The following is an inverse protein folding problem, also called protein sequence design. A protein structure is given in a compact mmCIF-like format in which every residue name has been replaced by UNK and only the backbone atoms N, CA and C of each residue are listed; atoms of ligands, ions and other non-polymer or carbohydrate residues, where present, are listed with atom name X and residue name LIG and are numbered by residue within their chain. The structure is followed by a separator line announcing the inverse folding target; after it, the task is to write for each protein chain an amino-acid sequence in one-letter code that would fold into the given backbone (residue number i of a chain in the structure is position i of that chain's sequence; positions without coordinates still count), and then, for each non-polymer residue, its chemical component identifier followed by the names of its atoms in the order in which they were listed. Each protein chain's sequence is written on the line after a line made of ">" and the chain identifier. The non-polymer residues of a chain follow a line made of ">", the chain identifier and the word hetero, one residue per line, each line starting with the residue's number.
data_IF_129268788291
#
_entry.id   IF_129268788291
#
_cell.length_a   1.000
_cell.length_b   1.000
_cell.length_c   1.000
_cell.angle_alpha   90.00
_cell.angle_beta   90.00
_cell.angle_gamma   90.00
#
_symmetry.space_group_name_H-M   'P 1'
#
loop_
_entity.id
_entity.type
_entity.pdbx_description
1 polymer ?
#
# COMPACT_ATOMS: atom_id res chain seq x y z
N UNK A 1 -36.55 -24.63 -32.50
CA UNK A 1 -37.08 -24.38 -31.42
C UNK A 1 -36.34 -25.35 -30.45
N UNK A 2 -36.43 -26.92 -30.90
CA UNK A 2 -35.93 -27.77 -30.03
C UNK A 2 -34.33 -27.94 -29.75
N UNK A 3 -33.92 -27.37 -30.89
CA UNK A 3 -32.20 -27.11 -30.61
C UNK A 3 -31.62 -26.41 -29.50
N UNK A 4 -32.07 -25.02 -29.74
CA UNK A 4 -31.90 -24.31 -28.41
C UNK A 4 -32.34 -24.58 -27.35
N UNK A 5 -33.42 -25.27 -26.89
CA UNK A 5 -33.64 -25.41 -25.64
C UNK A 5 -32.52 -27.17 -25.17
N UNK A 6 -32.28 -28.05 -26.18
CA UNK A 6 -31.42 -29.10 -25.96
C UNK A 6 -29.87 -28.33 -25.41
N UNK A 7 -29.42 -27.30 -26.20
CA UNK A 7 -28.24 -26.33 -25.73
C UNK A 7 -27.94 -26.25 -24.54
N UNK A 8 -29.17 -25.26 -24.26
CA UNK A 8 -29.25 -24.54 -22.97
C UNK A 8 -29.25 -25.76 -21.44
N UNK A 9 -29.98 -27.17 -21.79
CA UNK A 9 -29.98 -27.82 -20.74
C UNK A 9 -28.63 -29.18 -20.82
N UNK A 10 -27.90 -28.75 -21.58
CA UNK A 10 -26.41 -29.25 -21.39
C UNK A 10 -25.44 -28.32 -21.04
N UNK A 11 -25.52 -27.01 -21.09
CA UNK A 11 -25.13 -26.08 -20.80
C UNK A 11 -24.98 -26.05 -19.10
N UNK A 12 -26.26 -26.00 -18.82
CA UNK A 12 -26.44 -25.74 -17.34
C UNK A 12 -26.17 -27.13 -16.38
N UNK A 13 -26.16 -28.32 -17.06
CA UNK A 13 -25.57 -29.22 -16.58
C UNK A 13 -23.77 -29.48 -16.77
N UNK A 14 -23.24 -28.97 -17.26
CA UNK A 14 -21.94 -28.88 -17.19
C UNK A 14 -21.44 -27.91 -16.46
N UNK A 15 -22.42 -26.71 -16.25
CA UNK A 15 -22.27 -25.63 -15.20
C UNK A 15 -22.55 -26.07 -13.67
N UNK A 16 -23.16 -26.71 -13.40
CA UNK A 16 -23.75 -27.49 -12.30
C UNK A 16 -22.88 -28.78 -11.33
N UNK A 17 -22.28 -28.98 -12.80
CA UNK A 17 -21.83 -30.72 -12.54
C UNK A 17 -19.79 -29.96 -12.31
N UNK A 18 -19.75 -28.50 -12.72
CA UNK A 18 -18.91 -27.72 -12.50
C UNK A 18 -18.59 -27.14 -11.19
N UNK A 19 -19.72 -26.75 -10.67
CA UNK A 19 -19.87 -26.04 -9.56
C UNK A 19 -20.15 -27.48 -8.25
N UNK A 20 -20.50 -28.52 -8.48
CA UNK A 20 -20.12 -29.89 -7.58
C UNK A 20 -19.10 -30.32 -7.29
N UNK A 21 -18.59 -30.21 -8.60
CA UNK A 21 -17.02 -30.41 -8.25
C UNK A 21 -15.95 -29.64 -7.42
N UNK A 22 -16.33 -28.45 -7.71
CA UNK A 22 -15.41 -27.67 -6.94
C UNK A 22 -15.64 -27.01 -5.18
N UNK A 23 -17.05 -27.46 -5.13
CA UNK A 23 -17.63 -27.09 -3.57
C UNK A 23 -17.33 -28.23 -2.85
N UNK A 24 -16.51 -29.34 -2.47
CA UNK A 24 -16.29 -29.97 -1.97
C UNK A 24 -15.21 -29.33 -0.65
N UNK A 25 -13.94 -28.23 -2.15
CA UNK A 25 -12.85 -28.08 -0.96
C UNK A 25 -13.22 -26.72 0.17
N UNK A 26 -14.53 -25.77 0.10
CA UNK A 26 -14.53 -25.36 0.53
C UNK A 26 -15.61 -25.47 1.71
N UNK A 27 -15.58 -26.27 2.50
CA UNK A 27 -15.88 -26.17 3.92
C UNK A 27 -14.67 -26.55 5.24
N UNK A 28 -13.84 -25.50 5.18
CA UNK A 28 -13.23 -25.29 5.64
C UNK A 28 -14.34 -24.20 6.82
N UNK A 29 -15.33 -24.91 7.86
CA UNK A 29 -16.03 -24.61 8.55
C UNK A 29 -15.34 -23.41 9.43
N UNK A 30 -16.02 -22.24 9.36
CA UNK A 30 -15.87 -21.18 10.22
C UNK A 30 -16.30 -21.50 11.58
N UNK A 31 -15.50 -22.15 12.13
CA UNK A 31 -15.28 -22.48 13.71
C UNK A 31 -16.02 -21.21 14.26
N UNK A 32 -16.99 -20.66 14.53
CA UNK A 32 -17.17 -19.48 15.77
C UNK A 32 -16.53 -19.81 16.82
N UNK A 33 -14.87 -18.93 17.18
CA UNK A 33 -14.23 -18.68 18.36
C UNK A 33 -15.37 -17.63 18.59
N UNK A 34 -16.66 -18.27 19.35
CA UNK A 34 -17.46 -17.28 20.24
C UNK A 34 -16.48 -18.15 21.61
N UNK A 35 -15.61 -17.47 22.63
CA UNK A 35 -15.39 -17.51 23.35
C UNK A 35 -13.75 -17.21 23.92
N UNK A 36 -13.75 -15.96 23.92
CA UNK A 36 -13.29 -15.19 25.08
C UNK A 36 -13.89 -13.55 25.18
N UNK A 37 -14.84 -13.68 25.68
CA UNK A 37 -15.34 -12.11 25.78
C UNK A 37 -14.75 -12.13 27.37
N UNK A 38 -13.57 -11.27 26.74
CA UNK A 38 -13.15 -10.50 28.42
C UNK A 38 -13.27 -9.11 28.23
N UNK A 39 -13.93 -8.35 28.91
CA UNK A 39 -13.96 -7.04 28.53
C UNK A 39 -12.80 -6.27 29.42
N UNK A 40 -11.66 -6.41 28.08
CA UNK A 40 -10.43 -5.82 28.42
C UNK A 40 -11.19 -4.00 27.39
N UNK A 41 -11.52 -3.31 27.53
CA UNK A 41 -11.59 -1.47 27.09
C UNK A 41 -10.26 -1.88 25.99
N UNK A 42 -10.36 -2.43 24.84
CA UNK A 42 -9.51 -2.29 24.25
C UNK A 42 -9.46 -1.29 23.64
N UNK A 43 -8.22 -0.38 24.22
CA UNK A 43 -7.75 0.78 24.24
C UNK A 43 -6.86 0.97 22.48
N UNK A 44 -7.82 2.70 22.27
CA UNK A 44 -7.05 2.45 20.66
C UNK A 44 -5.44 3.20 21.12
N UNK A 45 -5.17 1.91 20.38
CA UNK A 45 -2.97 2.59 19.94
C UNK A 45 -2.97 2.52 19.00
N UNK A 46 -3.22 3.76 18.26
CA UNK A 46 -2.59 4.18 16.40
C UNK A 46 -0.95 3.87 16.82
N UNK A 47 -0.43 3.25 15.52
CA UNK A 47 1.22 4.17 15.02
C UNK A 47 1.10 5.15 14.78
N UNK A 48 1.40 6.02 15.47
CA UNK A 48 2.10 7.56 14.77
C UNK A 48 3.43 7.49 14.29
N UNK A 49 3.65 8.19 12.86
CA UNK A 49 4.61 8.33 12.25
C UNK A 49 4.82 9.64 11.45
N UNK A 50 5.49 10.31 10.93
CA UNK A 50 5.55 11.31 10.23
C UNK A 50 5.38 10.93 8.67
N UNK A 51 5.14 11.98 7.90
CA UNK A 51 4.74 12.27 6.43
C UNK A 51 4.25 11.13 6.31
N UNK A 52 2.46 11.32 6.44
CA UNK A 52 1.68 10.41 6.53
C UNK A 52 1.07 10.40 4.49
N UNK A 53 1.49 10.90 3.69
CA UNK A 53 1.56 10.51 2.60
C UNK A 53 2.06 9.66 2.27
N UNK A 54 3.43 8.71 2.54
CA UNK A 54 3.76 7.80 1.92
C UNK A 54 3.24 6.49 2.28
N UNK A 55 2.15 6.87 3.21
CA UNK A 55 1.45 5.24 3.68
C UNK A 55 -0.09 5.55 2.35
N UNK A 56 -0.10 6.49 1.69
CA UNK A 56 -1.09 6.26 0.83
C UNK A 56 -1.08 5.82 -0.32
N UNK A 57 -1.39 4.94 -0.73
CA UNK A 57 -1.28 4.28 -2.37
C UNK A 57 -1.57 4.85 -3.17
N UNK A 58 -0.87 5.15 -4.05
CA UNK A 58 -0.89 6.31 -5.77
C UNK A 58 -1.73 5.64 -6.69
N UNK A 59 -2.06 4.38 -6.55
CA UNK A 59 -2.32 3.95 -8.30
C UNK A 59 -3.83 3.43 -7.84
N UNK A 60 -4.76 3.77 -9.02
CA UNK A 60 -5.78 3.11 -9.46
C UNK A 60 -5.91 1.45 -9.63
N UNK A 61 -4.98 0.94 -9.90
CA UNK A 61 -5.15 -0.50 -10.47
C UNK A 61 -4.76 -1.11 -8.91
N UNK A 62 -3.80 -1.25 -8.34
CA UNK A 62 -3.61 -1.76 -6.67
C UNK A 62 -4.98 -1.44 -6.05
N UNK A 63 -5.61 0.18 -6.22
CA UNK A 63 -6.74 0.49 -5.14
C UNK A 63 -7.79 -0.11 -5.43
N UNK A 64 -8.03 -0.66 -6.93
CA UNK A 64 -9.29 -1.30 -7.29
C UNK A 64 -9.39 -2.57 -6.70
N UNK A 65 -8.01 -3.21 -6.21
CA UNK A 65 -7.86 -4.40 -5.62
C UNK A 65 -7.44 -4.98 -3.83
N UNK A 66 -8.28 -3.51 -3.22
CA UNK A 66 -7.46 -3.50 -1.96
C UNK A 66 -6.36 -3.10 -1.64
N UNK A 67 -5.43 -2.20 -2.15
CA UNK A 67 -4.40 -1.94 -1.88
C UNK A 67 -3.34 -2.95 -1.71
N UNK A 68 -2.98 -4.10 -3.16
CA UNK A 68 -2.24 -4.95 -3.23
C UNK A 68 -1.47 -4.34 -3.85
N UNK A 69 -0.14 -4.65 -4.06
CA UNK A 69 1.27 -4.22 -5.39
C UNK A 69 2.22 -5.23 -4.80
N UNK A 70 2.53 -5.96 -3.68
CA UNK A 70 3.56 -6.23 -3.88
C UNK A 70 4.27 -7.28 -4.37
N UNK A 71 3.49 -8.26 -5.28
CA UNK A 71 3.80 -9.55 -5.96
C UNK A 71 2.78 -9.48 -6.50
N UNK A 72 1.76 -8.58 -7.16
CA UNK A 72 0.71 -8.34 -8.55
C UNK A 72 1.42 -8.68 -9.46
N UNK A 73 1.23 -8.52 -10.76
CA UNK A 73 2.16 -8.32 -12.15
C UNK A 73 3.03 -7.03 -12.42
N UNK A 74 4.27 -7.13 -12.60
CA UNK A 74 4.48 -5.83 -12.87
C UNK A 74 4.14 -4.60 -13.63
N UNK A 75 4.26 -3.08 -13.05
CA UNK A 75 3.61 -2.62 -14.04
C UNK A 75 4.38 -0.97 -13.59
N UNK A 76 4.00 -0.02 -14.40
CA UNK A 76 4.85 1.32 -14.10
C UNK A 76 4.76 1.49 -12.62
N UNK A 77 3.49 1.13 -12.18
CA UNK A 77 3.81 1.84 -10.48
C UNK A 77 4.08 1.07 -9.30
N UNK A 78 5.05 0.18 -10.22
CA UNK A 78 5.57 -0.89 -8.71
C UNK A 78 6.97 -0.15 -8.11
N UNK A 79 7.40 1.19 -8.46
CA UNK A 79 8.22 1.46 -7.60
C UNK A 79 7.93 1.89 -6.07
N UNK A 80 6.20 2.02 -5.60
CA UNK A 80 5.53 2.42 -4.97
C UNK A 80 5.72 0.84 -3.98
N UNK A 81 4.89 -0.29 -4.73
CA UNK A 81 4.50 -1.77 -4.17
C UNK A 81 6.22 -2.49 -3.98
N UNK A 82 6.79 -2.65 -4.91
CA UNK A 82 7.75 -3.37 -5.44
C UNK A 82 9.21 -3.33 -6.55
N UNK A 83 9.92 -2.43 -5.67
CA UNK A 83 10.70 -2.07 -7.47
C UNK A 83 11.44 -3.43 -7.94
N UNK A 84 11.45 -4.77 -7.14
CA UNK A 84 12.31 -5.65 -8.01
C UNK A 84 11.71 -6.13 -9.37
N UNK A 85 9.97 -5.77 -8.90
CA UNK A 85 9.46 -6.44 -10.02
C UNK A 85 9.80 -5.59 -11.71
N UNK A 86 10.70 -4.51 -11.67
CA UNK A 86 10.49 -3.94 -13.20
C UNK A 86 11.78 -4.50 -14.28
N UNK A 87 12.63 -5.49 -13.53
CA UNK A 87 13.31 -6.11 -14.76
C UNK A 87 12.44 -7.42 -15.05
N UNK A 88 10.74 -7.75 -14.83
CA UNK A 88 9.67 -8.55 -15.31
C UNK A 88 9.26 -8.14 -16.43
N UNK A 89 9.07 -6.43 -16.16
CA UNK A 89 8.42 -5.88 -17.39
C UNK A 89 8.21 -6.26 -18.54
N UNK A 90 7.07 -6.19 -19.50
CA UNK A 90 7.53 -6.40 -20.94
C UNK A 90 8.41 -5.42 -21.08
N UNK A 91 7.52 -4.08 -21.28
CA UNK A 91 8.08 -3.22 -22.11
C UNK A 91 9.05 -2.43 -21.51
N UNK A 92 10.43 -1.90 -22.24
CA UNK A 92 11.14 -1.90 -22.24
C UNK A 92 11.46 -0.38 -21.15
N UNK A 93 10.34 0.46 -20.87
CA UNK A 93 10.06 1.64 -20.56
C UNK A 93 9.11 2.06 -20.23
N UNK A 94 8.70 2.85 -19.23
CA UNK A 94 6.88 3.24 -19.51
C UNK A 94 6.82 4.16 -18.18
N UNK A 95 5.84 5.17 -18.17
CA UNK A 95 5.82 6.14 -17.41
C UNK A 95 4.37 6.19 -16.53
N UNK A 96 4.09 6.49 -16.07
CA UNK A 96 2.83 6.69 -15.17
C UNK A 96 1.97 8.13 -14.65
N UNK A 97 1.05 8.73 -14.71
CA UNK A 97 0.73 9.38 -13.90
C UNK A 97 -0.44 8.74 -13.22
N UNK A 98 -0.62 9.53 -11.99
CA UNK A 98 -1.92 9.13 -10.65
C UNK A 98 -2.13 10.33 -10.04
N UNK A 99 -3.23 10.17 -9.83
CA UNK A 99 -3.88 11.57 -9.10
C UNK A 99 -5.13 10.48 -8.35
N UNK A 100 -4.94 11.39 -6.76
CA UNK A 100 -5.98 11.02 -6.13
C UNK A 100 -6.59 12.26 -5.25
N UNK A 101 -7.57 12.41 -5.45
CA UNK A 101 -8.29 13.76 -4.96
C UNK A 101 -8.78 12.96 -3.56
N UNK A 102 -8.13 13.33 -1.95
CA UNK A 102 -8.11 12.95 -0.94
C UNK A 102 -8.92 13.60 0.31
N UNK A 103 -9.53 12.61 0.58
CA UNK A 103 -10.25 12.94 1.99
C UNK A 103 -11.88 13.95 1.43
N UNK A 104 -12.07 13.91 0.25
CA UNK A 104 -13.37 14.88 -0.56
C UNK A 104 -14.33 14.91 0.46
N UNK A 105 -14.96 13.90 1.39
CA UNK A 105 -15.63 14.36 2.05
C UNK A 105 -15.95 15.08 3.16
N UNK A 106 -14.62 15.19 3.23
CA UNK A 106 -14.21 16.57 4.43
C UNK A 106 -13.51 17.72 3.72
N UNK A 107 -13.08 17.70 3.02
CA UNK A 107 -12.49 19.00 2.93
C UNK A 107 -12.24 18.86 0.63
N UNK A 108 -11.77 19.94 0.28
CA UNK A 108 -12.31 19.63 -1.10
C UNK A 108 -10.81 20.28 -1.82
N UNK A 109 -9.52 20.35 -1.01
CA UNK A 109 -8.15 20.90 -1.81
C UNK A 109 -7.11 19.96 -0.80
N UNK A 110 -7.66 18.66 -0.64
CA UNK A 110 -6.78 17.94 -0.57
C UNK A 110 -5.98 16.66 -1.51
N UNK A 111 -4.98 16.79 -2.28
CA UNK A 111 -5.01 16.21 -3.48
C UNK A 111 -3.45 15.00 -3.42
N UNK A 112 -3.22 13.91 -4.11
CA UNK A 112 -2.10 13.11 -4.35
C UNK A 112 -1.71 13.55 -5.48
N UNK A 113 -0.43 13.27 -6.12
CA UNK A 113 -0.75 13.53 -7.61
C UNK A 113 0.99 12.40 -7.01
N UNK A 114 1.04 11.47 -8.13
CA UNK A 114 1.92 10.70 -8.05
C UNK A 114 2.76 10.39 -9.51
N UNK A 115 3.91 10.30 -9.81
CA UNK A 115 5.08 10.06 -11.45
C UNK A 115 5.21 9.09 -11.06
N UNK A 116 5.44 7.98 -11.64
CA UNK A 116 6.14 6.74 -11.91
C UNK A 116 7.02 6.64 -12.96
N UNK A 117 8.39 5.92 -13.21
CA UNK A 117 8.67 5.47 -14.35
C UNK A 117 9.72 4.58 -14.16
N UNK A 118 10.45 3.82 -15.52
CA UNK A 118 11.28 3.04 -15.36
C UNK A 118 11.72 2.59 -16.75
N UNK A 119 13.50 2.26 -16.78
CA UNK A 119 14.01 1.90 -17.97
C UNK A 119 14.65 0.93 -17.51
N UNK A 120 14.04 -0.51 -18.58
CA UNK A 120 15.52 -1.68 -18.12
C UNK A 120 16.36 -1.71 -19.03
N UNK A 121 17.08 -2.12 -18.31
CA UNK A 121 18.89 -2.12 -19.64
C UNK A 121 19.23 -3.30 -19.21
N UNK A 122 19.17 -4.21 -20.51
CA UNK A 122 18.81 -5.37 -21.44
C UNK A 122 17.88 -6.07 -20.48
N UNK A 123 18.15 -7.38 -20.57
CA UNK A 123 17.04 -8.13 -20.18
C UNK A 123 17.03 -8.33 -18.28
N UNK A 124 18.50 -7.81 -17.59
CA UNK A 124 18.51 -8.00 -16.31
C UNK A 124 18.76 -7.39 -15.18
N UNK A 125 18.60 -6.19 -15.87
CA UNK A 125 18.42 -5.05 -14.63
C UNK A 125 17.59 -4.06 -15.35
N UNK A 126 16.83 -2.88 -14.31
CA UNK A 126 16.50 -2.05 -14.40
C UNK A 126 16.77 -0.54 -13.34
N UNK A 127 16.28 0.44 -14.04
CA UNK A 127 16.13 1.79 -12.78
C UNK A 127 15.08 2.80 -13.30
N UNK A 128 14.70 3.10 -12.12
CA UNK A 128 13.31 3.37 -11.86
C UNK A 128 13.47 4.71 -10.85
N UNK A 129 12.05 5.65 -10.79
CA UNK A 129 12.29 7.04 -9.80
C UNK A 129 10.80 7.25 -10.24
N UNK A 130 10.24 7.77 -8.96
CA UNK A 130 9.44 8.68 -9.05
C UNK A 130 9.12 9.52 -8.35
N UNK A 131 8.05 10.65 -8.52
CA UNK A 131 8.09 11.87 -7.67
C UNK A 131 6.62 11.69 -7.64
N UNK A 132 6.31 12.27 -5.70
CA UNK A 132 5.17 12.33 -5.37
C UNK A 132 4.72 13.94 -4.80
N UNK A 133 3.69 14.21 -5.03
CA UNK A 133 3.30 15.01 -4.04
C UNK A 133 1.98 15.55 -3.29
N UNK A 134 1.84 15.57 -2.54
CA UNK A 134 0.51 15.70 -1.43
C UNK A 134 0.38 17.01 -0.81
N UNK A 135 -0.63 17.64 -1.28
CA UNK A 135 -1.53 18.53 -0.77
C UNK A 135 -1.92 18.67 0.17
N UNK A 136 -1.98 19.35 1.41
CA UNK A 136 -3.12 18.85 2.40
C UNK A 136 -3.80 20.21 2.37
N UNK A 137 -3.90 21.09 1.42
CA UNK A 137 -5.20 22.22 1.32
C UNK A 137 -4.57 23.71 2.14
N UNK A 138 -5.91 24.24 2.02
CA UNK A 138 -5.45 25.95 2.63
C UNK A 138 -5.87 25.67 3.76
N UNK A 139 -4.93 26.18 4.76
CA UNK A 139 -5.07 26.41 6.22
C UNK A 139 -4.90 27.82 6.69
N UNK A 140 -5.85 27.85 7.46
CA UNK A 140 -6.05 29.79 7.93
C UNK A 140 -5.61 29.30 9.66
N UNK A 141 -4.59 30.18 9.43
CA UNK A 141 -3.90 30.52 10.93
C UNK A 141 -4.46 31.02 12.10
N UNK A 142 -5.49 31.69 12.12
CA UNK A 142 -6.40 32.02 12.81
C UNK A 142 -8.07 32.33 12.85
N UNK A 143 -9.15 32.47 13.37
CA UNK A 143 -10.14 33.26 13.06
C UNK A 143 -10.67 34.61 12.43
N UNK A 144 -9.51 35.13 13.34
CA UNK A 144 -9.64 36.79 13.08
C UNK A 144 -9.21 37.11 11.60
N UNK A 145 -9.69 38.53 11.13
CA UNK A 145 -9.80 39.21 10.14
C UNK A 145 -8.56 39.23 9.71
N UNK A 146 -7.06 39.10 10.12
CA UNK A 146 -6.07 39.28 9.70
C UNK A 146 -5.17 37.92 9.79
N UNK A 147 -6.14 36.80 9.44
CA UNK A 147 -5.72 35.20 9.28
C UNK A 147 -4.72 35.24 7.71
N UNK A 148 -3.89 34.62 8.13
CA UNK A 148 -2.71 34.01 7.13
C UNK A 148 -3.10 32.94 6.62
N UNK A 149 -3.59 32.58 5.32
CA UNK A 149 -3.33 31.46 4.44
C UNK A 149 -1.85 30.80 4.41
N UNK A 150 -1.92 29.47 4.92
CA UNK A 150 -0.71 28.40 4.68
C UNK A 150 -1.32 27.29 3.94
N UNK A 151 -0.29 26.80 3.11
CA UNK A 151 -0.66 25.59 1.89
C UNK A 151 0.39 24.50 2.78
N UNK A 152 -0.18 24.00 3.30
CA UNK A 152 1.23 22.81 3.84
C UNK A 152 1.28 21.16 2.96
N UNK A 153 2.25 20.79 2.49
CA UNK A 153 2.48 19.87 1.51
C UNK A 153 3.39 18.79 2.05
N UNK A 154 3.71 17.54 1.32
CA UNK A 154 4.82 16.51 1.32
C UNK A 154 5.24 16.35 -0.10
N UNK A 155 6.42 16.21 0.15
CA UNK A 155 6.83 15.92 -1.57
C UNK A 155 8.14 14.62 -1.20
N UNK A 156 7.98 13.76 -1.82
CA UNK A 156 9.01 12.64 -1.71
C UNK A 156 9.66 12.30 -3.39
N UNK A 157 11.17 12.38 -3.52
CA UNK A 157 11.76 12.36 -4.97
C UNK A 157 12.26 10.48 -4.49
N UNK A 158 12.07 9.86 -5.61
CA UNK A 158 12.48 8.09 -5.60
C UNK A 158 13.35 7.53 -6.33
N UNK A 159 14.56 7.28 -6.67
CA UNK A 159 15.55 6.83 -7.16
C UNK A 159 15.90 5.15 -7.13
N UNK A 160 15.26 4.27 -7.96
CA UNK A 160 15.76 3.04 -7.34
C UNK A 160 16.56 1.97 -8.56
N UNK A 161 17.14 0.93 -8.58
CA UNK A 161 17.72 -0.20 -9.27
C UNK A 161 17.64 -1.36 -9.15
N UNK A 162 16.60 -2.21 -9.72
CA UNK A 162 16.25 -3.51 -9.97
C UNK A 162 17.34 -4.27 -10.41
N UNK A 163 17.54 -5.72 -9.91
CA UNK A 163 18.68 -6.89 -10.80
C UNK A 163 17.66 -8.07 -10.56
N UNK A 164 17.93 -8.56 -12.12
CA UNK A 164 17.31 -10.10 -12.14
C UNK A 164 18.67 -11.03 -11.52
N UNK A 165 18.98 -12.09 -10.76
CA UNK A 165 19.72 -12.80 -9.77
C UNK A 165 19.74 -13.65 -10.63
N UNK A 166 18.51 -14.71 -11.19
CA UNK A 166 18.04 -15.82 -11.50
C UNK A 166 16.94 -15.18 -12.73
N UNK A 167 15.94 -15.94 -13.65
CA UNK A 167 15.47 -16.29 -14.57
C UNK A 167 13.63 -15.82 -13.58
N UNK A 168 14.03 -15.84 -11.97
CA UNK A 168 12.91 -16.56 -11.28
C UNK A 168 12.79 -15.39 -10.07
N UNK A 169 14.16 -14.76 -10.14
CA UNK A 169 14.13 -14.02 -8.96
C UNK A 169 14.95 -12.69 -9.26
N UNK A 170 14.38 -11.91 -8.80
CA UNK A 170 14.91 -10.27 -8.75
C UNK A 170 14.95 -9.79 -7.38
N UNK A 171 16.12 -8.48 -6.96
CA UNK A 171 16.24 -7.55 -5.99
C UNK A 171 15.99 -6.39 -6.57
N UNK A 172 16.10 -5.62 -5.41
CA UNK A 172 16.13 -3.75 -5.89
C UNK A 172 16.91 -3.16 -4.38
N UNK A 173 16.91 -1.92 -4.84
CA UNK A 173 17.01 -0.72 -3.90
C UNK A 173 16.38 -0.02 -4.26
N UNK A 174 16.10 1.12 -3.51
CA UNK A 174 15.79 2.30 -4.02
C UNK A 174 15.87 3.57 -2.91
N UNK A 175 16.51 4.49 -3.27
CA UNK A 175 16.86 6.09 -2.27
C UNK A 175 15.78 6.77 -2.41
N UNK A 176 15.35 7.74 -1.31
CA UNK A 176 14.17 7.67 -1.18
C UNK A 176 14.25 9.79 -0.45
N UNK A 177 14.42 10.91 -1.53
CA UNK A 177 14.45 12.27 -0.60
C UNK A 177 13.00 12.73 -0.10
N UNK A 178 12.84 12.73 1.20
CA UNK A 178 11.28 13.07 1.39
C UNK A 178 11.74 14.31 2.19
N UNK A 179 10.33 15.69 1.76
CA UNK A 179 10.69 16.98 2.39
C UNK A 179 8.69 17.14 2.83
N UNK A 180 9.01 17.98 3.96
CA UNK A 180 7.35 17.88 4.48
C UNK A 180 7.52 19.47 4.95
N UNK A 181 6.65 20.10 4.69
CA UNK A 181 6.36 21.34 5.02
C UNK A 181 4.70 21.85 5.75
N UNK A 182 4.88 21.51 7.15
CA UNK A 182 3.74 21.48 7.49
C UNK A 182 3.04 22.51 8.44
N UNK A 183 3.67 23.56 8.46
CA UNK A 183 3.78 24.87 9.07
C UNK A 183 2.15 25.09 9.08
N UNK A 184 1.71 25.82 9.80
CA UNK A 184 0.61 26.00 9.91
C UNK A 184 0.39 27.57 10.27
N UNK A 185 1.74 27.58 11.05
CA UNK A 185 1.95 29.45 11.71
C UNK A 185 3.69 30.06 11.42
N UNK A 186 3.67 30.92 10.84
CA UNK A 186 4.96 31.61 10.39
C UNK A 186 5.73 31.99 11.84
N UNK A 187 5.15 31.67 13.09
CA UNK A 187 5.70 32.03 14.40
C UNK A 187 6.77 31.22 14.69
N UNK A 188 8.30 31.35 15.06
CA UNK A 188 9.42 31.23 15.42
C UNK A 188 9.35 30.16 15.71
N UNK A 189 9.26 29.09 15.91
CA UNK A 189 9.82 27.58 16.33
C UNK A 189 9.29 25.92 14.76
N UNK A 190 8.87 26.38 13.94
CA UNK A 190 8.31 25.59 13.22
C UNK A 190 8.75 25.49 11.55
N UNK A 191 9.68 24.63 11.51
CA UNK A 191 10.48 24.80 10.26
C UNK A 191 10.14 23.59 9.18
N UNK A 192 10.08 23.37 7.75
CA UNK A 192 10.16 22.47 6.52
C UNK A 192 11.38 21.83 7.54
N UNK A 193 10.91 20.41 7.13
CA UNK A 193 11.79 19.34 7.36
C UNK A 193 12.53 18.44 6.14
N UNK A 194 13.16 17.52 6.49
CA UNK A 194 13.66 17.19 5.47
C UNK A 194 14.33 15.89 5.86
N UNK A 195 14.19 14.50 5.16
CA UNK A 195 14.78 12.97 5.09
C UNK A 195 15.45 12.24 4.47
N UNK A 196 16.36 11.49 4.52
CA UNK A 196 16.23 10.53 3.89
C UNK A 196 15.61 9.23 3.90
N UNK A 197 15.34 7.98 3.37
CA UNK A 197 15.00 6.80 3.25
C UNK A 197 15.59 6.02 2.42
N UNK A 198 15.97 4.91 2.68
CA UNK A 198 15.81 3.67 1.44
C UNK A 198 15.03 2.79 1.53
N UNK A 199 14.89 1.90 0.57
CA UNK A 199 14.03 0.89 -0.04
C UNK A 199 14.61 -0.40 -0.69
N UNK A 200 14.32 -1.84 0.20
CA UNK A 200 15.02 -3.29 -0.26
C UNK A 200 13.66 -4.10 -0.50
N UNK A 201 13.86 -4.52 -1.52
CA UNK A 201 12.61 -5.25 -1.76
C UNK A 201 13.52 -6.68 -2.83
N UNK A 202 12.46 -7.75 -2.68
CA UNK A 202 13.05 -8.64 -3.59
C UNK A 202 11.57 -9.11 -4.35
N UNK A 203 11.64 -9.98 -5.48
CA UNK A 203 10.44 -10.25 -6.55
C UNK A 203 10.47 -11.85 -6.80
N UNK A 204 9.58 -12.49 -6.67
CA UNK A 204 9.98 -14.17 -7.40
C UNK A 204 8.81 -14.59 -7.96
N UNK A 205 9.49 -14.68 -9.53
CA UNK A 205 8.10 -15.25 -10.04
C UNK A 205 8.26 -16.99 -10.71
N UNK A 206 7.42 -17.77 -10.85
CA UNK A 206 7.46 -18.69 -11.22
C UNK A 206 6.41 -19.30 -12.15
N UNK A 207 5.81 -20.04 -12.83
CA UNK A 207 4.98 -20.64 -13.57
C UNK A 207 4.93 -22.13 -12.84
N UNK A 208 3.65 -22.40 -12.53
CA UNK A 208 3.08 -23.87 -11.67
C UNK A 208 2.17 -24.25 -12.93
N UNK A 209 1.91 -25.84 -13.17
CA UNK A 209 0.79 -26.26 -13.77
C UNK A 209 -0.33 -26.76 -12.79
N UNK A 210 -1.04 -26.57 -12.68
CA UNK A 210 -2.17 -26.27 -11.92
C UNK A 210 -3.29 -27.19 -13.04
N UNK A 211 -3.70 -28.70 -12.76
CA UNK A 211 -4.30 -29.49 -13.53
C UNK A 211 -3.60 -29.26 -15.05
N UNK A 212 -4.77 -28.71 -16.39
CA UNK A 212 -3.91 -28.46 -17.30
C UNK A 212 -4.00 -26.61 -18.00
N UNK A 213 -3.38 -25.85 -17.02
CA UNK A 213 -3.15 -24.81 -17.27
C UNK A 213 -2.05 -24.52 -16.60
N UNK A 214 -0.89 -23.40 -17.10
CA UNK A 214 0.55 -23.09 -16.46
C UNK A 214 0.08 -21.72 -15.92
N UNK A 215 -0.08 -21.86 -14.70
CA UNK A 215 -0.12 -20.66 -13.36
C UNK A 215 0.62 -19.96 -13.49
N UNK A 216 0.96 -18.52 -13.23
CA UNK A 216 1.66 -17.88 -12.75
C UNK A 216 1.85 -17.48 -11.53
N UNK A 217 2.85 -18.09 -10.48
CA UNK A 217 3.13 -17.77 -8.92
C UNK A 217 3.66 -16.33 -9.14
N UNK A 218 3.64 -15.44 -8.14
CA UNK A 218 3.84 -14.27 -7.80
C UNK A 218 4.26 -13.96 -6.29
N UNK A 219 5.43 -14.03 -5.54
CA UNK A 219 5.89 -13.78 -4.59
C UNK A 219 6.71 -12.51 -4.22
N UNK A 220 5.95 -11.60 -3.48
CA UNK A 220 7.21 -10.25 -3.36
C UNK A 220 7.31 -9.61 -1.47
N UNK A 221 8.50 -9.02 -1.43
CA UNK A 221 8.34 -8.54 -0.17
C UNK A 221 9.19 -7.23 -0.58
N UNK A 222 8.84 -5.86 0.09
CA UNK A 222 9.02 -5.23 0.18
C UNK A 222 9.55 -4.35 1.64
N UNK A 223 10.50 -4.03 2.33
CA UNK A 223 11.04 -3.46 3.44
C UNK A 223 11.54 -2.16 3.03
N UNK A 224 10.43 -0.40 2.88
CA UNK A 224 10.27 0.66 2.90
C UNK A 224 10.61 1.46 3.92
N UNK A 225 10.83 2.96 3.04
CA UNK A 225 10.85 3.67 4.25
C UNK A 225 12.27 3.77 5.27
N UNK A 226 12.94 2.68 5.15
CA UNK A 226 13.66 2.94 6.30
C UNK A 226 14.63 3.96 6.35
N UNK A 227 14.21 5.01 7.10
CA UNK A 227 15.07 6.29 7.27
C UNK A 227 15.61 6.70 8.26
N UNK A 228 16.27 8.27 7.89
CA UNK A 228 16.59 9.05 9.15
C UNK A 228 15.23 9.31 10.10
N UNK A 229 14.96 9.92 11.33
CA UNK A 229 13.97 10.67 11.71
C UNK A 229 13.45 11.69 11.29
N UNK A 230 12.75 12.81 11.12
CA UNK A 230 12.25 14.11 11.18
C UNK A 230 11.75 14.92 11.92
N UNK A 231 12.52 15.94 12.08
CA UNK A 231 12.26 16.28 12.84
C UNK A 231 11.43 18.37 12.64
N UNK A 232 10.57 18.79 13.19
CA UNK A 232 10.13 19.75 12.78
C UNK A 232 10.03 21.10 13.66
N UNK A 233 10.32 20.85 15.08
CA UNK A 233 10.41 21.70 16.08
C UNK A 233 11.44 21.79 16.92
N UNK A 234 12.41 21.57 16.42
CA UNK A 234 13.86 21.60 16.83
C UNK A 234 14.50 19.96 17.55
N UNK A 235 15.39 19.99 18.40
CA UNK A 235 15.87 18.71 18.24
C UNK A 235 15.38 17.13 18.91
N UNK A 236 14.48 18.20 19.80
CA UNK A 236 13.95 17.12 20.92
C UNK A 236 12.36 16.22 20.79
N UNK A 237 11.86 16.31 19.76
CA UNK A 237 10.86 15.95 18.73
C UNK A 237 10.41 15.11 17.36
N UNK A 238 11.47 14.51 17.39
CA UNK A 238 12.14 13.84 16.21
C UNK A 238 11.08 12.62 16.01
N UNK A 239 10.41 12.53 15.17
CA UNK A 239 9.16 11.57 14.48
C UNK A 239 10.24 10.15 13.61
N UNK A 240 9.83 9.07 13.71
CA UNK A 240 9.72 7.85 12.52
C UNK A 240 9.12 8.72 11.77
N UNK A 241 10.07 7.75 10.27
CA UNK A 241 9.37 7.83 9.36
C UNK A 241 8.58 6.30 9.17
N UNK A 242 7.37 6.15 8.33
CA UNK A 242 6.45 5.37 8.28
C UNK A 242 7.18 4.01 7.48
N UNK A 243 8.89 3.68 8.22
CA UNK A 243 9.24 2.30 7.49
C UNK A 243 7.95 0.95 7.59
N UNK A 244 7.80 0.32 6.72
CA UNK A 244 6.81 -0.74 6.41
C UNK A 244 7.52 -2.04 5.59
N UNK A 245 6.75 -3.20 6.24
CA UNK A 245 7.50 -4.09 6.00
C UNK A 245 5.96 -4.73 5.07
N UNK A 246 6.27 -5.04 3.89
CA UNK A 246 5.35 -5.57 3.03
C UNK A 246 5.40 -7.00 2.48
N UNK A 247 4.31 -7.99 2.84
CA UNK A 247 4.53 -9.25 1.56
C UNK A 247 4.02 -9.70 1.33
N UNK A 248 3.77 -9.99 0.17
CA UNK A 248 2.82 -10.50 -0.73
C UNK A 248 2.75 -11.83 -1.90
N UNK A 249 1.55 -12.07 -1.72
CA UNK A 249 1.94 -13.52 -2.87
C UNK A 249 0.44 -13.08 -4.35
N UNK A 250 1.04 -13.47 -5.51
CA UNK A 250 -0.54 -13.67 -6.38
C UNK A 250 -0.07 -14.90 -7.18
N UNK A 251 -1.61 -14.94 -7.31
CA UNK A 251 -1.39 -16.45 -8.31
C UNK A 251 -2.41 -15.92 -9.59
N UNK A 252 -1.78 -15.94 -11.41
CA UNK A 252 -2.62 -15.42 -11.95
C UNK A 252 -2.91 -16.98 -12.99
N UNK A 253 -4.38 -17.41 -13.59
CA UNK A 253 -4.87 -18.50 -13.84
C UNK A 253 -5.38 -17.96 -15.30
N UNK A 254 -4.55 -18.64 -16.49
CA UNK A 254 -4.88 -18.45 -17.47
C UNK A 254 -6.29 -19.35 -18.20
N UNK A 255 -7.80 -18.51 -17.94
CA UNK A 255 -8.75 -19.23 -18.23
C UNK A 255 -9.42 -19.62 -19.51
N UNK A 256 -8.73 -19.25 -20.63
CA UNK A 256 -8.67 -19.21 -21.88
C UNK A 256 -7.88 -18.26 -22.69
N UNK A 257 -7.65 -18.37 -23.62
CA UNK A 257 -6.63 -17.48 -24.98
C UNK A 257 -6.79 -15.81 -24.48
N UNK A 258 -8.03 -15.40 -24.08
CA UNK A 258 -8.45 -14.07 -23.75
C UNK A 258 -8.62 -13.86 -22.08
N UNK A 259 -8.89 -14.89 -21.86
CA UNK A 259 -9.30 -14.34 -20.18
C UNK A 259 -8.12 -14.50 -19.33
N UNK A 260 -8.10 -13.88 -18.45
CA UNK A 260 -7.00 -14.12 -17.23
C UNK A 260 -7.56 -14.08 -16.04
N UNK A 261 -7.77 -14.47 -14.66
CA UNK A 261 -7.77 -14.66 -13.26
C UNK A 261 -6.58 -14.16 -12.23
N UNK A 262 -6.94 -13.27 -11.45
CA UNK A 262 -5.68 -13.41 -10.62
C UNK A 262 -6.44 -12.95 -9.39
N UNK A 263 -5.46 -13.85 -8.21
CA UNK A 263 -6.06 -13.48 -6.74
C UNK A 263 -4.78 -13.40 -6.12
N UNK A 264 -4.73 -12.49 -5.24
CA UNK A 264 -3.53 -11.78 -4.69
C UNK A 264 -3.89 -11.25 -3.40
N UNK A 265 -2.80 -11.44 -2.50
CA UNK A 265 -2.87 -10.65 -0.96
C UNK A 265 -1.45 -10.41 -0.64
N UNK A 266 -1.81 -9.07 0.32
CA UNK A 266 -0.88 -8.23 0.70
C UNK A 266 -1.40 -8.75 2.41
N UNK A 267 0.24 -8.74 2.98
CA UNK A 267 0.53 -8.63 4.62
C UNK A 267 1.38 -7.27 4.76
N UNK A 268 0.86 -6.24 5.16
CA UNK A 268 1.87 -4.74 5.77
C UNK A 268 2.01 -4.60 7.34
N UNK A 269 2.86 -4.51 7.79
CA UNK A 269 3.01 -4.02 9.22
C UNK A 269 4.24 -3.20 9.25
N UNK A 270 3.99 -1.72 9.58
CA UNK A 270 4.79 -0.45 10.50
C UNK A 270 5.76 -0.46 11.21
N UNK A 271 6.89 -0.80 10.61
CA UNK A 271 7.96 -1.21 11.44
C UNK A 271 8.43 0.24 12.45
N UNK A 272 7.53 0.57 12.77
CA UNK A 272 7.49 2.01 13.52
C UNK A 272 7.16 1.38 15.30
N UNK A 273 8.11 2.15 15.97
CA UNK A 273 7.80 1.68 17.18
C UNK A 273 6.49 2.42 18.09
N UNK A 274 5.90 1.59 18.93
CA UNK A 274 5.11 2.56 19.66
C UNK A 274 4.98 3.56 20.56
N UNK A 275 4.01 4.99 20.28
CA UNK A 275 4.18 5.76 20.87
C UNK A 275 4.47 5.56 22.67
N UNK A 276 5.39 5.78 23.59
CA UNK A 276 4.93 5.51 25.01
C UNK A 276 3.41 6.01 25.50
N UNK A 277 2.82 5.19 26.05
CA UNK A 277 1.69 5.49 27.14
C UNK A 277 1.83 5.48 28.35
N UNK A 278 0.34 6.38 29.25
CA UNK A 278 0.87 6.52 30.39
C UNK A 278 0.50 5.34 31.53
N UNK A 279 0.39 4.11 30.58
CA UNK A 279 0.01 2.79 30.78
C UNK A 279 1.25 1.96 30.97
N UNK A 280 1.96 2.07 30.06
CA UNK A 280 3.60 1.78 29.59
C UNK A 280 4.75 2.43 30.80
N UNK A 281 4.29 3.55 31.11
CA UNK A 281 5.43 4.62 32.19
C UNK A 281 4.45 3.92 33.26
N UNK A 282 4.03 3.94 33.66
CA UNK A 282 3.15 3.69 35.05
C UNK A 282 3.91 2.04 35.52
N UNK A 283 3.65 1.06 34.62
CA UNK A 283 4.35 -0.21 34.40
C UNK A 283 5.76 -0.34 34.69
N UNK A 284 6.52 0.29 33.74
CA UNK A 284 8.27 0.73 34.04
C UNK A 284 7.98 2.01 35.40
N UNK A 285 7.46 2.30 35.33
CA UNK A 285 7.80 3.67 36.76
C UNK A 285 6.45 3.37 37.63
N UNK A 286 6.42 2.28 38.39
CA UNK A 286 5.16 2.69 38.98
C UNK A 286 4.96 3.77 40.26
N UNK A 287 6.22 4.09 41.17
CA UNK A 287 6.54 5.15 41.86
C UNK A 287 6.54 6.72 41.30
N UNK A 288 6.81 6.71 40.21
CA UNK A 288 7.74 7.60 39.64
C UNK A 288 8.77 8.08 39.79
N UNK A 289 9.88 7.48 40.45
CA UNK A 289 11.24 7.76 40.87
C UNK A 289 12.16 7.48 40.09
N UNK A 290 11.91 7.08 38.52
CA UNK A 290 12.92 6.60 37.83
C UNK A 290 12.86 7.75 36.52
N UNK A 291 11.99 8.11 36.34
CA UNK A 291 11.62 8.90 35.01
C UNK A 291 10.50 10.43 35.33
N UNK A 292 9.63 10.17 36.66
CA UNK A 292 9.28 11.55 37.01
C UNK A 292 8.28 11.79 36.32
N UNK A 293 7.49 11.73 34.64
CA UNK A 293 6.99 12.29 33.89
C UNK A 293 6.86 10.88 32.64
N UNK A 294 5.66 11.04 32.18
CA UNK A 294 5.53 10.68 30.42
C UNK A 294 6.42 11.17 29.72
N UNK A 295 6.76 12.00 30.06
CA UNK A 295 7.10 12.93 29.30
C UNK A 295 9.28 12.58 28.70
N UNK A 296 9.36 12.82 30.22
CA UNK A 296 10.89 12.04 30.33
C UNK A 296 10.93 10.69 29.84
N UNK A 297 9.92 9.53 30.18
CA UNK A 297 9.94 9.01 29.50
C UNK A 297 10.05 8.36 28.55
N UNK A 298 8.91 9.40 27.50
CA UNK A 298 9.26 9.16 26.05
C UNK A 298 10.63 9.33 25.06
N UNK A 299 10.87 10.65 25.81
CA UNK A 299 12.56 10.72 25.66
C UNK A 299 13.49 9.49 25.52
N UNK A 300 13.53 8.67 26.46
CA UNK A 300 14.41 8.04 26.80
C UNK A 300 14.01 6.81 25.69
N UNK A 301 12.62 6.26 25.63
CA UNK A 301 12.09 5.36 24.78
C UNK A 301 12.10 5.24 23.68
N UNK A 302 11.51 6.43 23.33
CA UNK A 302 10.94 6.95 21.67
C UNK A 302 11.56 7.99 21.32
N UNK A 303 12.00 8.79 21.63
CA UNK A 303 12.83 9.82 21.33
C UNK A 303 14.58 9.53 20.95
N UNK A 304 15.07 9.01 21.90
CA UNK A 304 16.43 8.51 21.48
C UNK A 304 16.67 7.57 20.73
N UNK A 305 15.74 6.72 20.44
CA UNK A 305 15.40 5.29 19.94
C UNK A 305 15.95 5.49 18.81
N UNK A 306 17.47 4.97 17.99
CA UNK A 306 17.42 4.90 16.87
C UNK A 306 16.60 4.61 15.39
N UNK A 307 16.63 4.77 14.30
CA UNK A 307 15.71 4.23 13.63
C UNK A 307 15.86 3.08 13.28
N UNK A 308 17.00 2.14 13.38
CA UNK A 308 17.03 0.97 12.83
C UNK A 308 17.09 -0.05 14.57
N UNK A 309 16.84 0.59 15.19
CA UNK A 309 16.30 0.01 16.67
C UNK A 309 15.24 0.19 17.15
N UNK A 310 14.40 1.16 16.63
CA UNK A 310 12.51 1.22 16.60
C UNK A 310 12.35 0.35 15.26
N UNK A 311 12.75 0.15 14.62
CA UNK A 311 11.89 -1.30 13.63
C UNK A 311 12.03 -2.24 14.00
N UNK A 312 13.67 -3.13 15.13
CA UNK A 312 13.87 -3.85 15.55
C UNK A 312 12.28 -3.92 16.82
N UNK A 313 12.11 -3.06 17.69
CA UNK A 313 11.53 -3.26 18.87
C UNK A 313 9.68 -3.27 18.22
N UNK A 314 9.70 -2.53 17.15
CA UNK A 314 7.90 -2.78 16.47
C UNK A 314 7.49 -4.13 16.62
N UNK A 315 8.38 -5.14 16.70
CA UNK A 315 7.89 -6.44 16.74
C UNK A 315 7.36 -6.98 18.16
N UNK A 316 7.74 -6.33 19.50
CA UNK A 316 7.41 -6.47 20.77
C UNK A 316 7.46 -5.54 21.62
N UNK A 317 6.49 -4.70 20.69
CA UNK A 317 6.54 -3.00 21.98
C UNK A 317 4.88 -3.14 22.32
N UNK A 318 4.21 -3.54 21.71
CA UNK A 318 2.61 -2.86 21.79
C UNK A 318 1.72 -3.55 23.29
N UNK A 319 1.70 -3.30 24.02
CA UNK A 319 1.09 -2.94 25.35
C UNK A 319 0.36 -4.33 25.99
N UNK A 320 -0.73 -4.70 24.85
CA UNK A 320 -1.24 -6.13 24.87
C UNK A 320 -0.72 -7.25 24.64
N UNK A 321 0.86 -6.82 24.71
CA UNK A 321 1.71 -7.88 24.03
C UNK A 321 1.23 -9.17 22.46
N UNK A 322 1.35 -10.03 22.44
CA UNK A 322 1.24 -10.47 21.33
C UNK A 322 -0.04 -10.82 20.54
N UNK A 323 -1.15 -10.71 21.02
CA UNK A 323 -2.12 -9.84 20.37
C UNK A 323 -2.38 -9.23 19.79
N UNK A 324 -2.00 -7.85 20.76
CA UNK A 324 -1.84 -6.75 19.75
C UNK A 324 -1.22 -6.38 18.48
N UNK A 325 0.07 -6.99 19.03
CA UNK A 325 1.14 -7.01 17.76
C UNK A 325 0.49 -7.83 16.22
N UNK A 326 -0.16 -8.92 16.80
CA UNK A 326 -0.99 -9.25 15.37
C UNK A 326 -2.21 -7.88 14.93
N UNK A 327 -2.61 -7.32 15.56
CA UNK A 327 -3.84 -6.12 14.67
C UNK A 327 -2.88 -5.31 14.42
N UNK A 328 -1.68 -4.96 14.50
CA UNK A 328 -0.77 -4.06 13.96
C UNK A 328 -0.75 -4.49 12.49
N UNK A 329 -0.65 -5.51 11.97
CA UNK A 329 -0.92 -6.75 10.68
C UNK A 329 -1.90 -6.08 10.02
N UNK A 330 -2.00 -5.14 9.00
CA UNK A 330 -2.76 -4.64 7.89
C UNK A 330 -2.91 -5.77 6.80
N UNK A 331 -3.81 -6.15 6.21
CA UNK A 331 -3.94 -7.16 5.56
C UNK A 331 -5.01 -6.61 4.38
N UNK A 332 -4.71 -7.23 2.73
CA UNK A 332 -5.57 -7.31 1.76
C UNK A 332 -5.74 -8.56 1.05
N UNK A 333 -6.77 -9.02 0.63
CA UNK A 333 -7.50 -9.80 -0.35
C UNK A 333 -8.50 -8.95 -1.77
N UNK A 334 -7.23 -9.47 -2.69
CA UNK A 334 -8.30 -8.85 -3.67
C UNK A 334 -7.84 -9.53 -5.45
N UNK A 335 -8.67 -9.38 -6.19
CA UNK A 335 -9.16 -10.33 -7.50
C UNK A 335 -9.03 -9.46 -8.74
N UNK A 336 -8.83 -9.61 -9.63
CA UNK A 336 -8.65 -9.28 -11.29
C UNK A 336 -8.75 -9.77 -12.42
N UNK A 337 -9.49 -9.36 -13.09
CA UNK A 337 -10.18 -10.82 -14.50
C UNK A 337 -9.40 -9.17 -15.38
N UNK A 338 -9.13 -10.04 -16.33
CA UNK A 338 -8.63 -9.38 -17.56
C UNK A 338 -9.06 -10.11 -18.48
N UNK A 339 -10.01 -9.30 -19.73
CA UNK A 339 -10.68 -9.97 -20.86
C UNK A 339 -9.70 -9.12 -21.84
N UNK A 340 -8.90 -9.80 -22.84
CA UNK A 340 -8.50 -9.77 -24.11
C UNK A 340 -6.97 -8.71 -24.07
N UNK A 341 -6.02 -8.78 -22.74
CA UNK A 341 -5.67 -8.06 -22.53
C UNK A 341 -5.60 -6.59 -22.71
N UNK A 342 -7.06 -6.20 -22.75
CA UNK A 342 -7.19 -4.59 -22.98
C UNK A 342 -8.52 -4.67 -21.91
N UNK A 343 -9.40 -5.18 -21.19
CA UNK A 343 -10.32 -4.97 -20.12
C UNK A 343 -10.29 -5.46 -18.92
N UNK A 344 -10.12 -4.68 -17.92
CA UNK A 344 -9.93 -5.39 -16.74
C UNK A 344 -10.72 -4.88 -15.23
N UNK A 345 -11.75 -5.57 -14.75
CA UNK A 345 -12.14 -5.40 -13.96
C UNK A 345 -11.59 -5.74 -12.58
N UNK A 346 -11.76 -5.67 -11.77
CA UNK A 346 -10.96 -5.32 -10.28
C UNK A 346 -12.06 -5.31 -9.01
N UNK A 347 -11.86 -6.53 -8.08
CA UNK A 347 -12.34 -6.11 -6.32
C UNK A 347 -11.53 -6.51 -5.52
N UNK A 348 -11.48 -5.56 -4.33
CA UNK A 348 -10.85 -5.88 -3.18
C UNK A 348 -11.30 -5.96 -2.04
N UNK A 349 -10.91 -6.26 -0.82
CA UNK A 349 -10.65 -5.78 0.70
C UNK A 349 -9.72 -5.46 1.31
N UNK A 350 -9.41 -4.70 1.99
CA UNK A 350 -8.50 -4.10 3.13
C UNK A 350 -9.17 -4.45 4.25
N UNK A 351 -8.03 -4.66 5.09
CA UNK A 351 -8.21 -5.03 6.30
C UNK A 351 -7.10 -4.24 7.74
N UNK A 352 -7.43 -3.40 8.27
CA UNK A 352 -6.72 -2.66 9.61
C UNK A 352 -7.37 -3.08 10.96
N UNK A 353 -7.08 -3.10 11.86
CA UNK A 353 -8.00 -3.30 13.13
C UNK A 353 -8.77 -2.12 13.32
N UNK A 354 -9.61 -1.83 14.60
CA UNK A 354 -10.58 -0.82 14.37
C UNK A 354 -8.89 -0.63 15.79
N UNK A 355 -8.45 -1.02 16.76
CA UNK A 355 -7.63 -0.29 17.74
C UNK A 355 -6.20 0.33 17.17
N UNK A 356 -5.85 0.32 15.79
CA UNK A 356 -4.56 0.78 15.04
C UNK A 356 -5.04 1.61 14.18
N UNK A 357 -6.60 2.26 13.65
CA UNK A 357 -6.39 2.97 12.38
C UNK A 357 -8.07 2.73 11.95
N UNK A 358 -8.66 1.42 12.06
CA UNK A 358 -9.79 0.91 11.62
C UNK A 358 -9.91 1.46 10.21
N UNK A 359 -9.18 1.09 9.09
CA UNK A 359 -9.10 1.34 7.58
C UNK A 359 -9.17 0.15 6.99
N UNK A 360 -10.65 -0.24 7.31
CA UNK A 360 -11.51 -1.33 6.48
C UNK A 360 -12.51 -0.61 5.46
N UNK A 361 -12.31 -1.27 4.28
CA UNK A 361 -13.18 -0.94 3.02
C UNK A 361 -12.82 -1.94 1.70
N UNK A 362 -13.85 -2.33 0.78
CA UNK A 362 -13.83 -2.72 0.18
C UNK A 362 -13.64 -2.34 -1.05
N UNK A 363 -13.25 -2.44 -2.24
CA UNK A 363 -12.24 -2.05 -3.22
C UNK A 363 -13.10 -2.26 -4.59
N UNK A 364 -13.48 -1.58 -5.81
CA UNK A 364 -13.90 -1.91 -6.81
C UNK A 364 -12.79 -0.88 -8.14
N UNK A 365 -12.78 -1.73 -9.26
CA UNK A 365 -11.78 -1.05 -10.14
C UNK A 365 -12.27 -1.40 -11.56
N UNK A 366 -11.99 -0.29 -12.62
CA UNK A 366 -11.75 -1.24 -14.08
C UNK A 366 -10.44 -0.70 -14.90
N UNK A 367 -10.37 -0.84 -15.41
CA UNK A 367 -9.12 -0.87 -16.42
C UNK A 367 -9.42 -1.18 -18.05
N UNK A 368 -8.99 -0.29 -18.82
CA UNK A 368 -8.88 -0.22 -20.06
C UNK A 368 -7.07 0.28 -20.50
N UNK A 369 -6.94 -0.69 -21.78
CA UNK A 369 -5.32 -0.73 -22.24
C UNK A 369 -5.95 -1.13 -23.97
N UNK A 370 -5.04 0.00 -24.26
CA UNK A 370 -4.27 0.42 -25.34
C UNK A 370 -3.00 -0.29 -25.86
N UNK A 371 -2.36 -0.48 -27.14
CA UNK A 371 -1.21 -0.27 -27.45
C UNK A 371 -0.16 0.32 -26.79
N UNK A 372 -0.37 1.88 -26.71
CA UNK A 372 0.46 2.98 -26.13
C UNK A 372 0.16 3.39 -24.75
N UNK A 373 -1.55 3.21 -24.28
CA UNK A 373 -1.37 3.76 -22.75
C UNK A 373 -2.44 2.63 -22.22
N UNK A 374 -2.34 3.04 -20.73
CA UNK A 374 -3.80 2.05 -20.12
C UNK A 374 -3.77 3.35 -19.17
N UNK A 375 -5.28 3.05 -19.03
CA UNK A 375 -6.45 3.63 -17.67
C UNK A 375 -7.00 3.17 -16.73
N UNK A 376 -6.76 3.53 -15.89
CA UNK A 376 -7.27 2.90 -15.11
C UNK A 376 -8.24 3.99 -13.50
N UNK A 377 -9.20 3.40 -13.10
CA UNK A 377 -9.98 3.88 -11.96
C UNK A 377 -10.09 2.89 -10.93
N UNK A 378 -9.71 3.54 -9.63
CA UNK A 378 -10.35 2.36 -8.51
C UNK A 378 -11.14 3.72 -7.51
N UNK A 379 -11.81 2.81 -6.77
CA UNK A 379 -13.08 3.28 -5.77
C UNK A 379 -12.69 2.39 -4.58
N UNK A 380 -13.25 3.39 -3.36
CA UNK A 380 -12.86 2.75 -2.07
C UNK A 380 -14.34 3.13 -1.40
N UNK A 381 -14.85 2.14 -1.00
CA UNK A 381 -16.14 1.54 0.11
C UNK A 381 -15.84 1.22 1.03
N UNK A 382 -15.81 2.26 1.86
CA UNK A 382 -15.80 2.34 3.28
C UNK A 382 -17.00 1.22 3.78
N UNK A 383 -16.89 0.38 4.92
CA UNK A 383 -17.68 -0.18 5.79
C UNK A 383 -17.37 0.10 7.14
N UNK A 384 -16.41 0.96 7.84
CA UNK A 384 -16.09 2.07 9.01
C UNK A 384 -17.17 3.27 8.89
N UNK A 385 -17.93 3.09 10.03
CA UNK A 385 -18.49 4.13 10.06
C UNK A 385 -17.44 5.72 10.08
N UNK A 386 -17.66 6.82 9.86
CA UNK A 386 -17.06 7.90 9.36
C UNK A 386 -15.64 7.58 8.93
N UNK A 387 -15.45 6.74 8.23
CA UNK A 387 -14.18 6.35 7.91
C UNK A 387 -14.03 7.63 6.43
N UNK A 388 -12.94 8.06 6.37
CA UNK A 388 -12.91 9.81 5.84
C UNK A 388 -12.17 9.25 4.46
N UNK A 389 -12.20 8.09 4.19
CA UNK A 389 -11.57 7.26 2.77
C UNK A 389 -12.26 6.93 2.16
N UNK A 390 -13.67 6.99 2.57
CA UNK A 390 -15.28 6.57 1.78
C UNK A 390 -14.98 7.53 0.48
N UNK A 391 -15.52 7.00 -0.51
CA UNK A 391 -15.89 7.55 -1.70
C UNK A 391 -14.80 7.80 -2.46
N UNK A 392 -13.37 7.73 -2.12
CA UNK A 392 -12.11 7.69 -2.76
C UNK A 392 -12.36 7.47 -4.12
N UNK A 393 -11.96 8.05 -5.08
CA UNK A 393 -11.85 7.51 -6.49
C UNK A 393 -9.61 7.71 -6.56
N UNK A 394 -9.61 6.95 -7.28
CA UNK A 394 -8.13 7.19 -7.92
C UNK A 394 -7.74 6.89 -9.30
N UNK A 395 -7.17 7.71 -9.85
CA UNK A 395 -6.88 7.76 -11.48
C UNK A 395 -5.39 7.42 -11.52
N UNK A 396 -5.24 6.87 -13.02
CA UNK A 396 -4.08 6.06 -13.40
C UNK A 396 -3.79 5.97 -15.07
N UNK A 397 -2.94 7.17 -15.03
CA UNK A 397 -3.04 7.03 -16.89
C UNK A 397 -1.53 6.57 -17.48
N UNK A 398 -1.00 5.59 -17.78
CA UNK A 398 0.01 4.98 -18.03
C UNK A 398 0.42 4.86 -19.21
N UNK A 399 1.92 5.05 -20.01
CA UNK A 399 2.04 4.95 -21.19
C UNK A 399 3.06 4.08 -21.22
N UNK A 400 2.96 2.88 -22.43
CA UNK A 400 3.84 1.99 -22.90
C UNK A 400 5.00 2.76 -23.82
N UNK A 401 6.50 2.60 -24.01
CA UNK A 401 7.47 3.56 -24.41
C UNK A 401 7.26 2.40 -25.92
N UNK A 402 6.99 1.92 -25.98
CA UNK A 402 7.68 0.57 -27.04
C UNK A 402 6.35 1.14 -27.95
N UNK A 403 5.21 0.63 -27.40
CA UNK A 403 3.97 1.29 -27.83
C UNK A 403 3.59 2.42 -29.11
N UNK A 404 4.32 3.24 -28.04
CA UNK A 404 4.73 4.85 -28.80
C UNK A 404 5.91 5.45 -29.97
N UNK A 405 7.04 4.01 -29.67
CA UNK A 405 7.80 3.86 -30.73
C UNK A 405 7.35 3.38 -32.21
N UNK A 406 6.70 2.29 -31.49
CA UNK A 406 5.66 1.53 -33.00
C UNK A 406 4.71 2.30 -33.97
N UNK A 407 4.06 3.54 -32.89
CA UNK A 407 3.56 4.48 -33.86
C UNK A 407 4.54 5.33 -34.52
N UNK A 408 5.45 6.00 -34.18
CA UNK A 408 6.11 7.17 -34.90
C UNK A 408 7.59 6.16 -35.95
N UNK A 409 7.22 4.57 -36.43
CA UNK A 409 7.75 4.28 -37.32
C UNK A 409 6.55 3.47 -38.42
N UNK A 410 5.15 3.89 -38.52
CA UNK A 410 4.76 4.10 -39.54
C UNK A 410 4.78 5.16 -40.19
#
# INVERSE_FOLDING_TARGET
>A
MKYMKDMKKKMNSKVIGWVRKVLPFYLFTFLPLTGFAQDSKSQYHPINHAVISQTIAPDARSAGMGDIGAATDPDVNSQYWNPAKYPFCISKAGVALNYTPWLRQLVNDIDLAYVAGYYRIGDYAAISGSLRYFSLGEVFTSMEENAMTVKPYEMSLDVGASLMLSEKFSIAAALRWLYSDLRYDYTENASPASAFAADLACYYQNYLNIGQRECQLGLGMNISNVGSKITYFGDDRSQFLPANLRLGASLMIPVDEYNRFTIAADANKLLVPMEPTEEMWKEDDPDGTKYGSLEAYAIEKYNDVSSISGIFKSFNDAPGGFKEELEEIQWSVGAEYIYHDQFSLRAGYHHESENKGNRTYFTVGGGFRMNVFSLDVGYVISTAKSNPLDQTLRFTLAFDMDGIKDLFKR
#
